data_IF_188297820238
#
_entry.id   IF_188297820238
#
_cell.length_a   1.000
_cell.length_b   1.000
_cell.length_c   1.000
_cell.angle_alpha   90.00
_cell.angle_beta   90.00
_cell.angle_gamma   90.00
#
_symmetry.space_group_name_H-M   'P 1'
#
loop_
_entity.id
_entity.type
_entity.pdbx_description
1 polymer ?
#
# COMPACT_ATOMS: atom_id res chain seq x y z
N UNK A 1 -21.08 10.94 -11.45
CA UNK A 1 -20.05 11.27 -11.30
C UNK A 1 -19.17 10.26 -9.70
N UNK A 2 -20.46 10.14 -9.00
CA UNK A 2 -19.77 9.54 -7.79
C UNK A 2 -19.98 8.22 -7.86
N UNK A 3 -20.38 7.55 -8.49
CA UNK A 3 -20.06 5.97 -9.04
C UNK A 3 -18.41 5.86 -9.54
N UNK A 4 -18.40 6.61 -10.24
CA UNK A 4 -16.56 6.14 -10.58
C UNK A 4 -15.68 6.46 -9.36
N UNK A 5 -15.84 7.23 -8.26
CA UNK A 5 -14.94 7.65 -7.08
C UNK A 5 -15.14 6.74 -6.28
N UNK A 6 -16.29 5.76 -6.07
CA UNK A 6 -16.18 5.01 -5.05
C UNK A 6 -15.55 2.93 -5.86
N UNK A 7 -15.31 3.05 -7.27
CA UNK A 7 -15.17 2.20 -7.53
C UNK A 7 -13.50 2.29 -7.72
N UNK A 8 -12.91 3.71 -7.57
CA UNK A 8 -11.51 3.40 -7.46
C UNK A 8 -11.24 2.91 -6.27
N UNK A 9 -11.85 3.51 -5.22
CA UNK A 9 -11.42 2.82 -3.72
C UNK A 9 -11.79 1.44 -3.52
N UNK A 10 -13.29 0.98 -3.92
CA UNK A 10 -13.11 -0.17 -4.00
C UNK A 10 -12.41 -1.24 -4.88
N UNK A 11 -11.77 -1.11 -5.83
CA UNK A 11 -10.48 -1.72 -6.72
C UNK A 11 -9.88 -1.94 -5.54
N UNK A 12 -8.93 -0.91 -5.30
CA UNK A 12 -7.70 -0.75 -4.13
C UNK A 12 -7.85 -1.27 -3.16
N UNK A 13 -9.37 -1.41 -2.29
CA UNK A 13 -9.84 -2.13 -1.32
C UNK A 13 -9.85 -3.68 -1.74
N UNK A 14 -10.53 -4.09 -2.88
CA UNK A 14 -10.54 -5.38 -3.12
C UNK A 14 -9.00 -5.75 -3.67
N UNK A 15 -8.26 -5.61 -4.59
CA UNK A 15 -6.61 -5.50 -4.12
C UNK A 15 -5.93 -5.78 -2.74
N UNK A 16 -6.14 -4.93 -2.48
CA UNK A 16 -5.23 -4.80 -0.86
C UNK A 16 -5.87 -6.78 0.28
N UNK A 17 -7.20 -6.54 0.09
CA UNK A 17 -8.00 -7.94 0.59
C UNK A 17 -7.40 -8.93 0.01
N UNK A 18 -7.45 -9.29 -1.16
CA UNK A 18 -7.09 -10.47 -1.84
C UNK A 18 -5.58 -10.76 -1.81
N UNK A 19 -4.83 -9.77 -1.82
CA UNK A 19 -3.73 -9.99 -1.57
C UNK A 19 -3.31 -10.06 -0.05
N UNK A 20 -3.91 -9.45 0.74
CA UNK A 20 -3.83 -9.94 2.13
C UNK A 20 -4.13 -11.54 2.38
N UNK A 21 -5.41 -12.11 2.09
CA UNK A 21 -5.86 -13.18 1.81
C UNK A 21 -4.66 -14.18 1.27
N UNK A 22 -3.63 -13.79 0.09
CA UNK A 22 -3.09 -14.78 -1.00
C UNK A 22 -1.79 -14.89 0.57
N UNK A 23 -1.47 -13.91 0.73
CA UNK A 23 -0.47 -14.05 1.96
C UNK A 23 -0.72 -15.32 3.16
N UNK A 24 -2.04 -14.70 3.46
CA UNK A 24 -2.58 -15.36 4.74
C UNK A 24 -2.42 -17.31 4.44
N UNK A 25 -3.07 -17.06 2.73
CA UNK A 25 -2.96 -18.55 2.78
C UNK A 25 -1.59 -19.34 2.42
N UNK A 26 -0.41 -18.30 2.11
CA UNK A 26 0.70 -18.77 2.12
C UNK A 26 1.80 -19.08 3.36
N UNK A 27 1.30 -18.22 4.36
CA UNK A 27 1.12 -18.54 5.86
C UNK A 27 0.68 -19.81 5.98
N UNK A 28 -0.17 -20.08 5.73
CA UNK A 28 -0.76 -21.90 6.37
C UNK A 28 0.07 -22.65 5.49
N UNK A 29 1.20 -23.01 4.78
CA UNK A 29 2.43 -23.40 3.95
C UNK A 29 3.40 -23.95 5.62
N UNK A 30 3.03 -24.99 5.78
CA UNK A 30 4.11 -25.67 6.95
C UNK A 30 5.86 -25.22 6.62
N UNK A 31 6.27 -24.75 5.59
CA UNK A 31 7.98 -24.23 5.69
C UNK A 31 7.80 -23.09 5.80
N UNK A 32 6.57 -22.08 5.68
CA UNK A 32 6.86 -20.62 6.34
C UNK A 32 6.24 -20.17 7.72
N UNK A 33 5.89 -21.24 8.51
CA UNK A 33 4.59 -20.62 9.51
C UNK A 33 6.06 -20.69 10.68
N UNK A 34 6.92 -21.09 10.67
CA UNK A 34 8.13 -21.53 11.97
C UNK A 34 9.23 -20.03 12.18
N UNK A 35 9.21 -19.27 11.10
CA UNK A 35 9.81 -18.33 11.09
C UNK A 35 9.13 -16.84 11.39
N UNK A 36 7.93 -16.74 11.31
CA UNK A 36 7.05 -15.69 11.92
C UNK A 36 7.04 -15.18 13.54
N UNK A 37 7.58 -16.18 14.04
CA UNK A 37 7.13 -16.28 15.36
C UNK A 37 8.30 -15.19 16.14
N UNK A 38 9.57 -14.42 15.49
CA UNK A 38 9.98 -13.31 16.38
C UNK A 38 10.05 -11.73 14.91
N UNK A 39 8.84 -11.67 14.96
CA UNK A 39 8.88 -10.57 13.85
C UNK A 39 8.09 -9.53 14.66
N UNK A 40 8.83 -8.22 14.53
CA UNK A 40 8.58 -6.81 15.24
C UNK A 40 6.97 -6.66 14.95
N UNK A 41 6.86 -6.74 13.55
CA UNK A 41 5.18 -6.25 13.19
C UNK A 41 4.66 -7.12 12.48
N UNK A 42 3.68 -7.53 13.01
CA UNK A 42 2.39 -8.21 12.16
C UNK A 42 2.06 -8.10 11.39
N UNK A 43 1.82 -9.29 9.95
CA UNK A 43 1.41 -9.06 9.05
C UNK A 43 0.32 -7.82 8.72
N UNK A 44 -0.59 -8.20 9.86
CA UNK A 44 -2.23 -7.14 10.42
C UNK A 44 -1.45 -6.07 9.98
N UNK A 45 -0.96 -5.40 11.20
CA UNK A 45 -0.17 -4.11 10.98
C UNK A 45 -0.06 -3.29 9.87
N UNK A 46 0.90 -4.31 9.14
CA UNK A 46 1.21 -3.74 8.13
C UNK A 46 0.55 -3.69 6.78
N UNK A 47 -0.66 -4.57 6.76
CA UNK A 47 -1.70 -4.58 5.73
C UNK A 47 -2.48 -3.34 5.65
N UNK A 48 -2.70 -3.50 7.02
CA UNK A 48 -3.94 -2.21 7.28
C UNK A 48 -3.34 -0.85 7.26
N UNK A 49 -1.84 -0.94 7.97
CA UNK A 49 -1.22 0.56 7.33
C UNK A 49 -1.38 1.03 5.54
N UNK A 50 -0.85 0.25 4.80
CA UNK A 50 -1.03 0.44 3.64
C UNK A 50 -2.12 0.19 2.68
N UNK A 51 -3.10 -0.42 3.12
CA UNK A 51 -4.48 0.02 3.02
C UNK A 51 -4.88 1.16 3.52
N UNK A 52 -5.17 1.86 4.64
CA UNK A 52 -4.99 2.77 5.01
C UNK A 52 -4.22 3.97 3.99
N UNK A 53 -3.45 3.85 3.71
CA UNK A 53 -2.75 4.78 3.14
C UNK A 53 -3.03 5.15 1.71
N UNK A 54 -3.56 4.20 1.32
CA UNK A 54 -4.29 3.54 -0.30
C UNK A 54 -5.87 4.72 -0.23
N UNK A 55 -6.31 4.20 0.87
CA UNK A 55 -7.80 5.13 1.04
C UNK A 55 -7.21 6.47 1.14
N UNK A 56 -6.30 7.12 2.11
CA UNK A 56 -6.32 8.41 2.32
C UNK A 56 -5.54 9.00 0.57
N UNK A 57 -4.74 8.55 0.21
CA UNK A 57 -3.77 9.36 -0.93
C UNK A 57 -5.30 8.97 -1.78
N UNK A 58 -6.23 8.34 -2.32
CA UNK A 58 -7.18 8.02 -3.76
C UNK A 58 -7.94 9.25 -2.86
N UNK A 59 -8.72 9.23 -2.10
CA UNK A 59 -9.42 9.86 -1.23
C UNK A 59 -8.96 11.73 -1.30
N UNK A 60 -7.78 11.96 -1.25
CA UNK A 60 -7.50 13.18 -1.30
C UNK A 60 -6.97 13.30 -3.19
N UNK A 61 -6.40 12.68 -3.68
CA UNK A 61 -6.38 12.50 -5.28
C UNK A 61 -8.19 12.46 -5.77
N UNK A 62 -8.75 12.43 -5.78
CA UNK A 62 -10.21 13.04 -5.72
C UNK A 62 -10.71 13.86 -5.36
N UNK A 63 -10.54 14.49 -4.23
CA UNK A 63 -10.53 16.28 -4.10
C UNK A 63 -9.86 16.82 -5.00
N UNK A 64 -8.94 16.56 -4.69
CA UNK A 64 -8.06 17.45 -5.50
C UNK A 64 -8.15 17.76 -7.39
N UNK A 65 -8.45 16.33 -7.91
CA UNK A 65 -8.98 16.31 -9.59
C UNK A 65 -10.55 17.29 -9.56
N UNK A 66 -11.57 17.15 -8.32
CA UNK A 66 -12.98 17.72 -8.94
C UNK A 66 -12.31 19.36 -8.73
N UNK A 67 -11.43 19.69 -8.40
CA UNK A 67 -10.72 21.19 -7.91
C UNK A 67 -10.14 21.49 -9.59
N UNK A 68 -9.04 20.66 -9.74
CA UNK A 68 -7.84 20.65 -10.60
C UNK A 68 -7.22 19.41 -10.75
N UNK A 69 -7.19 19.29 -12.43
CA UNK A 69 -6.75 18.16 -13.00
C UNK A 69 -5.33 17.89 -13.32
N UNK A 70 -4.88 19.10 -13.65
CA UNK A 70 -3.50 19.22 -13.72
C UNK A 70 -2.66 19.29 -12.45
N UNK A 71 -3.11 19.45 -11.12
CA UNK A 71 -2.61 19.38 -10.06
C UNK A 71 -2.57 18.30 -9.33
N UNK A 72 -3.38 16.94 -9.87
CA UNK A 72 -3.51 16.15 -9.62
C UNK A 72 -2.19 14.90 -9.60
N UNK A 73 -1.03 14.99 -10.39
CA UNK A 73 -0.03 14.47 -10.55
C UNK A 73 1.02 15.33 -9.52
N UNK A 74 0.97 15.92 -9.81
CA UNK A 74 1.46 16.37 -8.49
C UNK A 74 1.46 16.01 -6.83
N UNK A 75 0.14 16.35 -6.48
CA UNK A 75 -0.66 16.07 -5.40
C UNK A 75 -0.18 14.40 -5.07
N UNK A 76 -0.44 13.32 -6.46
CA UNK A 76 0.26 12.06 -5.95
C UNK A 76 1.89 11.82 -5.48
N UNK A 77 2.67 12.55 -5.95
CA UNK A 77 3.94 12.77 -5.86
C UNK A 77 4.28 12.91 -4.27
N UNK A 78 3.43 14.27 -4.25
CA UNK A 78 3.45 14.87 -2.62
C UNK A 78 3.04 14.00 -1.79
N UNK A 79 1.94 13.01 -1.78
CA UNK A 79 1.45 12.04 -0.70
C UNK A 79 2.01 10.90 -1.10
N UNK A 80 2.76 10.17 -2.09
CA UNK A 80 3.71 9.16 -2.10
C UNK A 80 4.74 9.36 -0.93
N UNK A 81 5.50 10.54 -1.41
CA UNK A 81 6.84 11.38 -0.69
C UNK A 81 6.19 11.38 0.75
N UNK A 82 5.26 11.91 0.90
CA UNK A 82 5.08 11.61 2.92
C UNK A 82 4.76 9.95 3.41
N UNK A 83 3.74 9.23 2.07
CA UNK A 83 3.74 7.53 2.46
C UNK A 83 5.44 6.84 2.76
N UNK A 84 5.75 7.27 1.90
CA UNK A 84 7.75 6.52 1.73
C UNK A 84 8.12 7.24 3.02
N UNK A 85 8.50 8.05 4.01
CA UNK A 85 8.88 8.70 4.96
C UNK A 85 8.07 8.32 6.38
N UNK A 86 6.31 7.86 6.30
CA UNK A 86 5.85 6.98 6.95
C UNK A 86 6.09 5.51 7.08
N UNK A 87 6.03 4.67 5.54
CA UNK A 87 6.87 3.69 5.84
C UNK A 87 8.06 3.68 6.26
N UNK A 88 8.79 4.57 5.80
CA UNK A 88 10.48 4.33 6.94
C UNK A 88 10.58 4.49 8.17
N UNK A 89 9.15 5.05 8.98
CA UNK A 89 9.43 4.99 10.47
C UNK A 89 9.14 3.16 11.17
N UNK A 90 7.97 2.29 10.12
CA UNK A 90 7.71 1.16 10.41
C UNK A 90 9.31 0.94 10.05
N UNK A 91 9.73 0.75 8.99
CA UNK A 91 10.77 -0.18 8.52
C UNK A 91 12.18 -0.06 9.07
N UNK A 92 12.32 1.09 10.00
CA UNK A 92 13.62 1.66 10.91
C UNK A 92 13.54 0.22 12.12
N UNK A 93 12.64 0.04 12.82
CA UNK A 93 12.93 -1.20 13.98
C UNK A 93 13.46 -2.48 12.80
N UNK A 94 12.65 -3.13 11.83
CA UNK A 94 12.87 -4.18 11.11
C UNK A 94 14.43 -3.81 10.26
N UNK A 95 15.06 -2.71 10.31
CA UNK A 95 16.22 -2.67 9.86
C UNK A 95 17.73 -3.32 10.54
N UNK A 96 16.84 -2.55 12.12
CA UNK A 96 17.72 -2.57 13.23
C UNK A 96 18.06 -3.98 13.88
N UNK A 97 17.05 -4.91 13.07
CA UNK A 97 17.14 -6.64 13.47
C UNK A 97 18.23 -7.26 13.25
N UNK A 98 18.97 -6.51 12.42
CA UNK A 98 19.97 -7.61 11.72
C UNK A 98 19.92 -8.62 11.04
N UNK A 99 20.26 -9.66 10.88
CA UNK A 99 20.17 -11.08 9.76
C UNK A 99 19.15 -11.65 10.54
N UNK A 100 18.25 -11.70 11.52
CA UNK A 100 17.17 -12.44 11.77
C UNK A 100 16.16 -11.93 11.11
N UNK A 101 15.72 -10.51 10.89
CA UNK A 101 14.91 -10.01 10.06
C UNK A 101 15.10 -9.60 8.49
N UNK A 102 15.84 -10.52 8.02
CA UNK A 102 16.12 -10.61 6.79
C UNK A 102 14.77 -10.93 5.29
N UNK A 103 13.87 -11.81 6.05
CA UNK A 103 12.61 -12.31 5.86
C UNK A 103 11.65 -10.87 6.01
N UNK A 104 11.24 -10.45 7.20
CA UNK A 104 10.77 -9.31 7.22
C UNK A 104 10.91 -8.00 6.40
N UNK A 105 12.23 -7.54 6.23
CA UNK A 105 12.63 -6.97 5.26
C UNK A 105 12.09 -6.74 3.92
N UNK A 106 12.32 -7.94 3.70
CA UNK A 106 12.01 -8.54 1.94
C UNK A 106 10.24 -8.56 1.38
N UNK A 107 9.39 -9.18 2.76
CA UNK A 107 8.44 -8.96 3.52
C UNK A 107 7.89 -7.44 2.89
N UNK A 108 8.16 -6.51 3.46
CA UNK A 108 8.27 -5.15 3.64
C UNK A 108 8.07 -5.03 2.76
N UNK A 109 9.16 -4.67 1.82
CA UNK A 109 9.32 -4.43 0.72
C UNK A 109 8.87 -4.93 -0.41
N UNK A 110 8.53 -6.03 -0.12
CA UNK A 110 7.23 -6.51 -1.53
C UNK A 110 5.62 -5.93 -1.66
N UNK A 111 5.70 -5.73 0.07
CA UNK A 111 4.04 -5.85 -0.03
C UNK A 111 4.41 -3.83 -0.21
N UNK A 112 4.94 -3.00 0.37
CA UNK A 112 5.65 -1.38 -0.35
C UNK A 112 5.04 -1.59 -1.89
N UNK A 113 6.01 -2.04 -2.52
CA UNK A 113 6.44 -1.90 -3.73
C UNK A 113 5.03 -2.04 -4.81
N UNK A 114 4.21 -3.33 -4.06
CA UNK A 114 2.82 -3.61 -4.65
C UNK A 114 2.11 -3.12 -4.38
N UNK A 115 1.51 -2.06 -3.41
CA UNK A 115 0.69 -1.26 -3.06
C UNK A 115 0.72 -0.07 -3.88
N UNK A 116 2.27 0.49 -3.71
CA UNK A 116 2.44 1.96 -4.59
C UNK A 116 1.97 1.79 -5.81
N UNK A 117 2.35 0.13 -6.73
CA UNK A 117 2.28 -0.02 -7.97
C UNK A 117 0.47 -0.01 -7.95
N UNK A 118 -0.17 -0.68 -7.43
CA UNK A 118 -1.86 -0.24 -7.40
C UNK A 118 -2.22 1.26 -6.90
N UNK A 119 -1.63 2.22 -6.42
CA UNK A 119 -1.78 3.73 -6.31
C UNK A 119 -1.33 4.06 -7.68
N UNK A 120 -0.23 3.90 -8.17
CA UNK A 120 0.28 4.27 -9.49
C UNK A 120 -0.65 3.99 -10.57
N UNK A 121 -0.82 3.00 -10.62
CA UNK A 121 -2.12 2.55 -11.88
C UNK A 121 -3.40 3.09 -11.60
N UNK A 122 -3.42 3.17 -10.32
CA UNK A 122 -4.79 3.68 -10.28
C UNK A 122 -4.99 5.07 -10.07
N UNK A 123 -3.81 5.94 -9.99
CA UNK A 123 -3.82 7.37 -10.31
C UNK A 123 -3.82 7.69 -11.75
N UNK A 124 -2.93 6.86 -12.38
CA UNK A 124 -2.50 6.61 -14.33
C UNK A 124 -3.95 6.68 -14.70
N UNK A 125 -5.16 5.78 -14.57
CA UNK A 125 -6.03 5.67 -14.98
C UNK A 125 -7.55 6.54 -14.46
N UNK A 126 -7.20 7.39 -13.15
CA UNK A 126 -7.87 8.48 -12.83
C UNK A 126 -7.74 10.16 -14.00
N UNK A 127 -6.36 10.19 -14.02
CA UNK A 127 -5.71 11.09 -14.92
C UNK A 127 -5.86 10.62 -16.41
N UNK A 128 -5.77 9.96 -17.15
CA UNK A 128 -6.50 9.47 -18.03
C UNK A 128 -7.67 9.17 -18.74
N UNK A 129 -8.85 9.17 -17.48
CA UNK A 129 -10.24 9.36 -17.97
C UNK A 129 -10.49 10.60 -18.47
N UNK A 130 -9.83 11.75 -18.53
CA UNK A 130 -10.51 12.73 -19.82
C UNK A 130 -9.70 12.70 -20.52
N UNK A 131 -8.88 12.20 -21.53
CA UNK A 131 -8.13 12.10 -22.91
C UNK A 131 -9.38 11.91 -23.77
#
# INVERSE_FOLDING_TARGET
MALNQYRLQITALLFGIVFYAVNRLIFLLPDFSIKYTAYHHSLEVLYLFFITCAVILITVLLKVYKHSMDNTGYVFIGATLVQMGLCYLMLKPILEAGEGGRFEKMNFFFIFILFLTIETVLTIRLLNKKQ
#
